data_IF_757360980968
#
_entry.id   IF_757360980968
#
_cell.length_a   1.000
_cell.length_b   1.000
_cell.length_c   1.000
_cell.angle_alpha   90.00
_cell.angle_beta   90.00
_cell.angle_gamma   90.00
#
_symmetry.space_group_name_H-M   'P 1'
#
loop_
_entity.id
_entity.type
_entity.pdbx_description
1 polymer ?
#
# COMPACT_ATOMS: atom_id res chain seq x y z
N UNK A 1 11.10 -41.26 31.80
CA UNK A 1 10.59 -40.80 30.57
C UNK A 1 12.62 -40.83 30.45
N UNK A 2 12.94 -41.49 29.17
CA UNK A 2 14.36 -41.11 29.15
C UNK A 2 15.05 -40.21 28.27
N UNK A 3 16.22 -39.66 28.14
CA UNK A 3 16.90 -38.92 27.05
C UNK A 3 16.32 -38.67 25.74
N UNK A 4 16.29 -40.50 25.41
CA UNK A 4 16.25 -40.41 24.27
C UNK A 4 14.59 -39.88 23.58
N UNK A 5 13.61 -40.36 24.50
CA UNK A 5 12.17 -39.83 24.26
C UNK A 5 12.11 -38.52 24.61
N UNK A 6 12.63 -37.78 25.59
CA UNK A 6 13.01 -36.02 25.59
C UNK A 6 13.67 -35.44 24.31
N UNK A 7 14.25 -36.10 23.48
CA UNK A 7 14.77 -35.69 22.26
C UNK A 7 13.47 -35.56 20.89
N UNK A 8 13.76 -36.87 21.22
CA UNK A 8 12.09 -37.41 20.18
C UNK A 8 11.21 -36.53 19.71
N UNK A 9 10.38 -35.68 21.21
CA UNK A 9 9.37 -34.80 21.31
C UNK A 9 10.08 -33.66 21.35
N UNK A 10 10.94 -32.83 21.40
CA UNK A 10 11.80 -31.70 21.06
C UNK A 10 12.26 -32.07 19.56
N UNK A 11 12.28 -32.92 18.91
CA UNK A 11 12.16 -32.93 17.45
C UNK A 11 11.26 -33.00 16.72
N UNK A 12 9.75 -33.45 16.91
CA UNK A 12 8.70 -33.46 16.68
C UNK A 12 8.44 -31.89 16.28
N UNK A 13 8.25 -31.17 18.27
CA UNK A 13 7.86 -29.88 17.95
C UNK A 13 8.43 -28.49 17.34
N UNK A 14 9.69 -29.04 17.31
CA UNK A 14 10.77 -28.00 15.96
C UNK A 14 10.09 -28.51 14.42
N UNK A 15 9.93 -29.79 13.86
CA UNK A 15 9.25 -29.98 13.19
C UNK A 15 7.84 -29.12 12.67
N UNK A 16 6.65 -29.34 13.94
CA UNK A 16 6.18 -28.75 13.61
C UNK A 16 5.81 -26.99 13.45
N UNK A 17 7.15 -26.87 14.03
CA UNK A 17 6.79 -25.07 14.19
C UNK A 17 7.94 -24.85 12.69
N UNK A 18 8.70 -25.55 12.37
CA UNK A 18 9.02 -25.24 10.99
C UNK A 18 8.07 -25.83 9.72
N UNK A 19 6.96 -26.23 10.06
CA UNK A 19 6.51 -26.59 9.02
C UNK A 19 4.87 -24.90 9.32
N UNK A 20 4.67 -24.98 10.52
CA UNK A 20 4.02 -23.58 10.69
C UNK A 20 4.80 -21.74 10.45
N UNK A 21 5.67 -22.22 10.81
CA UNK A 21 6.79 -20.81 9.50
C UNK A 21 6.84 -21.04 8.51
N UNK A 22 6.72 -22.06 7.51
CA UNK A 22 6.56 -22.36 6.12
C UNK A 22 4.99 -21.82 5.49
N UNK A 23 3.91 -22.60 6.31
CA UNK A 23 2.55 -21.67 5.89
C UNK A 23 2.49 -20.38 6.38
N UNK A 24 3.13 -19.54 7.14
CA UNK A 24 3.37 -18.54 7.54
C UNK A 24 3.99 -17.20 6.20
N UNK A 25 5.12 -17.78 5.89
CA UNK A 25 5.49 -17.15 4.92
C UNK A 25 5.33 -17.29 3.66
N UNK A 26 4.39 -18.79 3.43
CA UNK A 26 3.61 -18.64 2.05
C UNK A 26 2.20 -17.51 1.82
N UNK A 27 1.91 -17.60 3.54
CA UNK A 27 0.95 -16.39 3.46
C UNK A 27 1.55 -15.19 3.66
N UNK A 28 2.00 -14.67 3.97
CA UNK A 28 2.65 -13.11 4.06
C UNK A 28 3.18 -12.88 2.87
N UNK A 29 3.44 -13.94 1.98
CA UNK A 29 4.52 -13.45 0.57
C UNK A 29 2.80 -13.06 -0.56
N UNK A 30 1.82 -14.23 0.00
CA UNK A 30 0.32 -14.05 -1.04
C UNK A 30 0.11 -12.45 -0.46
N UNK A 31 -0.15 -12.69 0.65
CA UNK A 31 -0.60 -10.85 1.30
C UNK A 31 0.22 -9.50 0.54
N UNK A 32 1.50 -10.01 0.47
CA UNK A 32 2.42 -9.01 0.40
C UNK A 32 2.37 -8.63 -1.38
N UNK A 33 2.23 -9.63 -2.28
CA UNK A 33 1.59 -9.60 -3.16
C UNK A 33 0.35 -9.04 -3.82
N UNK A 34 -0.05 -9.40 -3.20
CA UNK A 34 -1.73 -8.50 -3.28
C UNK A 34 -1.96 -6.89 -3.09
N UNK A 35 -1.08 -6.79 -1.53
CA UNK A 35 -0.38 -5.26 -1.44
C UNK A 35 0.25 -4.45 -2.25
N UNK A 36 1.16 -5.12 -2.78
CA UNK A 36 1.91 -4.58 -4.19
C UNK A 36 1.15 -4.12 -5.56
N UNK A 37 -0.14 -5.33 -5.92
CA UNK A 37 -1.23 -5.29 -6.51
C UNK A 37 -1.96 -3.66 -6.80
N UNK A 38 -1.83 -3.46 -5.28
CA UNK A 38 -2.95 -2.59 -5.19
C UNK A 38 -4.19 -2.58 -4.68
N UNK A 39 -3.99 -4.08 -4.03
CA UNK A 39 -5.58 -4.98 -3.17
C UNK A 39 -5.97 -3.32 -2.34
N UNK A 40 -7.31 -3.38 -2.60
CA UNK A 40 -7.79 -2.14 -1.40
C UNK A 40 -8.03 -3.00 -0.34
N UNK A 41 -8.80 -4.30 -0.37
CA UNK A 41 -8.52 -5.55 1.01
C UNK A 41 -8.25 -6.89 0.24
N UNK A 42 -6.90 -7.06 1.16
CA UNK A 42 -6.39 -7.93 1.21
C UNK A 42 -7.01 -9.18 1.11
N UNK A 43 -7.95 -9.51 2.54
CA UNK A 43 -8.63 -10.40 2.75
C UNK A 43 -9.79 -11.02 1.66
N UNK A 44 -10.41 -9.96 1.36
CA UNK A 44 -11.28 -10.25 -0.09
C UNK A 44 -10.52 -10.80 -1.11
N UNK A 45 -9.37 -10.04 -1.45
CA UNK A 45 -8.30 -10.59 -2.75
C UNK A 45 -8.11 -12.34 -2.45
N UNK A 46 -7.59 -12.37 -1.17
CA UNK A 46 -7.27 -13.57 -0.74
C UNK A 46 -8.06 -14.68 -0.64
N UNK A 47 -9.29 -14.39 -0.39
CA UNK A 47 -10.19 -15.43 -1.02
C UNK A 47 -10.82 -16.15 -2.39
N UNK A 48 -10.49 -14.84 -3.35
CA UNK A 48 -10.58 -14.52 -4.42
C UNK A 48 -9.96 -15.73 -4.87
N UNK A 49 -8.23 -15.65 -4.77
CA UNK A 49 -6.95 -16.14 -4.79
C UNK A 49 -7.40 -17.89 -5.47
N UNK A 50 -8.55 -18.25 -4.21
CA UNK A 50 -8.61 -20.10 -4.52
C UNK A 50 -9.68 -20.35 -5.71
N UNK A 51 -10.24 -19.40 -6.45
CA UNK A 51 -11.04 -19.78 -7.43
C UNK A 51 -10.46 -19.43 -8.45
N UNK A 52 -9.24 -18.71 -8.48
CA UNK A 52 -8.35 -18.20 -9.74
C UNK A 52 -6.81 -18.96 -9.62
N UNK A 53 -6.80 -20.12 -8.90
CA UNK A 53 -5.31 -20.49 -9.08
C UNK A 53 -4.61 -20.20 -8.55
N UNK A 54 -4.56 -19.24 -7.56
CA UNK A 54 -3.43 -18.70 -6.99
C UNK A 54 -2.97 -17.17 -7.72
N UNK A 55 -3.81 -17.17 -8.97
CA UNK A 55 -2.95 -16.18 -9.94
C UNK A 55 -3.79 -14.72 -9.55
N UNK A 56 -2.73 -13.72 -9.18
CA UNK A 56 -3.29 -12.90 -8.69
C UNK A 56 -3.58 -11.66 -9.92
N UNK A 57 -2.78 -11.91 -11.21
CA UNK A 57 -3.04 -11.01 -12.09
C UNK A 57 -4.90 -11.39 -12.91
N UNK A 58 -5.30 -12.56 -12.81
CA UNK A 58 -6.67 -13.25 -13.02
C UNK A 58 -7.53 -12.60 -12.01
N UNK A 59 -7.20 -12.78 -10.59
CA UNK A 59 -8.19 -11.82 -9.68
C UNK A 59 -8.23 -10.44 -10.15
N UNK A 60 -7.23 -9.85 -10.32
CA UNK A 60 -7.42 -8.35 -10.94
C UNK A 60 -7.76 -7.88 -12.19
N UNK A 61 -8.05 -9.23 -13.04
CA UNK A 61 -8.89 -8.97 -14.29
C UNK A 61 -10.14 -9.17 -14.11
N UNK A 62 -10.67 -10.24 -13.33
CA UNK A 62 -11.70 -10.45 -12.85
C UNK A 62 -12.73 -9.48 -11.82
N UNK A 63 -12.17 -8.88 -10.92
CA UNK A 63 -12.16 -8.14 -9.83
C UNK A 63 -11.38 -6.82 -10.12
N UNK A 64 -11.21 -5.78 -11.20
CA UNK A 64 -10.50 -4.34 -11.26
C UNK A 64 -11.35 -3.34 -9.38
N UNK A 65 -12.46 -3.74 -9.44
CA UNK A 65 -12.90 -2.23 -7.83
C UNK A 65 -12.07 -2.74 -6.63
N UNK A 66 -11.48 -4.23 -6.65
CA UNK A 66 -11.28 -4.59 -5.45
C UNK A 66 -9.38 -3.90 -5.44
N UNK A 67 -9.26 -3.34 -6.62
CA UNK A 67 -7.34 -2.84 -6.59
C UNK A 67 -7.60 -1.29 -6.86
N UNK A 68 -6.70 -0.77 -6.55
CA UNK A 68 -6.10 0.83 -6.66
C UNK A 68 -5.43 0.63 -8.17
N UNK A 69 -5.98 1.95 -9.06
CA UNK A 69 -5.74 1.82 -10.48
C UNK A 69 -6.19 0.47 -11.69
N UNK A 70 -6.63 -0.60 -11.31
CA UNK A 70 -7.04 -0.99 -12.10
C UNK A 70 -8.44 -0.51 -13.01
N UNK A 71 -8.99 0.33 -12.93
CA UNK A 71 -9.94 1.50 -13.58
C UNK A 71 -9.87 2.69 -12.74
N UNK A 72 -9.09 3.64 -12.09
CA UNK A 72 -9.70 5.04 -11.96
C UNK A 72 -9.99 5.94 -13.21
N UNK A 73 -10.71 5.15 -14.49
CA UNK A 73 -11.02 5.90 -15.46
C UNK A 73 -12.15 7.29 -14.91
N UNK A 74 -12.67 7.06 -13.63
CA UNK A 74 -13.45 7.98 -12.82
C UNK A 74 -12.42 8.73 -12.19
N UNK A 75 -11.31 8.98 -12.10
CA UNK A 75 -10.38 9.87 -11.50
C UNK A 75 -10.49 10.97 -12.50
N UNK A 76 -11.48 11.23 -13.63
CA UNK A 76 -12.06 12.36 -14.41
C UNK A 76 -13.11 12.70 -13.51
N UNK A 77 -13.52 12.93 -12.78
CA UNK A 77 -14.80 13.78 -11.66
C UNK A 77 -13.96 14.50 -10.66
N UNK A 78 -12.74 15.29 -11.15
CA UNK A 78 -12.73 16.98 -10.17
C UNK A 78 -14.10 17.44 -10.56
N UNK A 79 -15.64 17.25 -9.81
CA UNK A 79 -16.34 17.76 -9.76
C UNK A 79 -16.30 19.99 -8.80
N UNK A 80 -14.57 19.86 -8.71
CA UNK A 80 -14.06 21.21 -8.44
C UNK A 80 -13.51 21.35 -9.78
N UNK A 81 -14.79 22.18 -10.62
CA UNK A 81 -14.60 22.92 -11.98
C UNK A 81 -14.10 24.31 -11.17
N UNK A 82 -13.44 24.06 -10.17
CA UNK A 82 -13.09 25.62 -9.64
C UNK A 82 -11.34 25.30 -9.71
N UNK A 83 -10.68 25.83 -10.22
CA UNK A 83 -9.19 26.30 -9.89
C UNK A 83 -9.14 25.98 -8.16
N UNK A 84 -7.96 25.38 -7.92
CA UNK A 84 -7.21 25.22 -6.55
C UNK A 84 -7.66 26.71 -6.19
N UNK A 85 -8.24 27.31 -5.43
CA UNK A 85 -7.96 28.89 -5.47
C UNK A 85 -6.77 28.92 -4.15
N UNK A 86 -6.23 28.10 -3.94
CA UNK A 86 -4.77 27.99 -3.06
C UNK A 86 -3.82 27.51 -3.99
N UNK A 87 -3.48 27.46 -5.03
CA UNK A 87 -2.59 28.01 -5.75
C UNK A 87 -2.42 29.85 -5.92
N UNK A 88 -1.99 30.09 -4.79
CA UNK A 88 -1.58 31.98 -4.82
C UNK A 88 -1.27 32.12 -6.53
N UNK A 89 -1.85 32.86 -6.59
CA UNK A 89 -1.15 33.35 -7.74
C UNK A 89 -0.49 34.80 -7.74
N UNK A 90 0.68 34.31 -6.53
CA UNK A 90 1.42 35.36 -6.42
C UNK A 90 2.76 34.67 -6.85
N UNK A 91 3.70 35.80 -8.31
CA UNK A 91 4.02 35.32 -8.94
C UNK A 91 5.53 35.30 -7.98
N UNK A 92 6.71 34.57 -8.09
CA UNK A 92 7.97 35.07 -7.42
C UNK A 92 8.17 36.17 -6.72
N UNK A 93 8.31 37.27 -7.65
CA UNK A 93 8.32 38.77 -7.07
C UNK A 93 7.29 39.60 -6.12
N UNK A 94 6.13 38.43 -6.20
CA UNK A 94 5.16 39.17 -5.13
C UNK A 94 5.45 38.59 -3.69
N UNK A 95 5.52 37.50 -3.92
CA UNK A 95 6.56 36.76 -2.38
C UNK A 95 7.40 37.32 -2.34
N UNK A 96 8.85 37.65 -3.12
CA UNK A 96 10.01 38.08 -2.24
C UNK A 96 10.04 39.47 -2.42
N UNK A 97 8.95 40.16 -2.48
CA UNK A 97 8.24 41.72 -2.32
C UNK A 97 7.65 41.72 -1.06
N UNK A 98 7.02 40.72 -1.05
CA UNK A 98 6.22 40.66 0.60
C UNK A 98 7.59 40.05 2.16
N UNK A 99 8.61 39.42 1.31
CA UNK A 99 9.59 39.16 2.38
C UNK A 99 10.73 40.57 2.30
N UNK A 100 10.79 41.08 1.26
CA UNK A 100 11.56 43.08 1.35
C UNK A 100 10.49 43.15 2.76
N UNK A 101 9.31 43.54 1.96
CA UNK A 101 8.73 44.69 3.17
C UNK A 101 9.10 43.78 4.71
N UNK A 102 8.46 42.68 5.25
CA UNK A 102 8.90 42.28 6.48
C UNK A 102 10.27 42.36 7.18
N UNK A 103 11.41 42.21 6.29
CA UNK A 103 12.72 42.28 6.63
C UNK A 103 13.14 44.19 6.78
N UNK A 104 11.76 44.71 6.22
CA UNK A 104 12.49 46.75 5.98
C UNK A 104 13.59 46.72 5.15
N UNK A 105 14.09 45.40 4.20
CA UNK A 105 14.63 46.36 2.66
C UNK A 105 13.64 46.98 1.54
N UNK A 106 12.64 47.12 2.12
CA UNK A 106 11.87 47.89 0.49
C UNK A 106 11.94 49.58 0.83
N UNK A 107 12.74 49.76 2.50
CA UNK A 107 13.08 51.22 2.81
C UNK A 107 14.46 51.50 2.13
N UNK A 108 14.13 52.41 0.83
CA UNK A 108 15.28 52.94 -0.18
C UNK A 108 15.12 54.43 -0.07
N UNK A 109 15.84 55.21 0.46
CA UNK A 109 15.63 56.44 0.36
C UNK A 109 14.84 57.58 -0.94
#
# INVERSE_FOLDING_TARGET
>A
MTAAAKTAEATEALNADIASLKRQMADERTEFALRAAGARSVKAAKALLADHDGDIQAVVAAEPWLFEGAESTSQVGGTTRLEPAGMSGGSDAAYMKRWATIVGLDEKE
#
